data_IF_481496070782
#
_entry.id   IF_481496070782
#
_cell.length_a   1.000
_cell.length_b   1.000
_cell.length_c   1.000
_cell.angle_alpha   90.00
_cell.angle_beta   90.00
_cell.angle_gamma   90.00
#
_symmetry.space_group_name_H-M   'P 1'
#
loop_
_entity.id
_entity.type
_entity.pdbx_description
1 polymer ?
#
# COMPACT_ATOMS: atom_id res chain seq x y z
N UNK A 1 4.08 17.74 -5.53
CA UNK A 1 2.56 18.57 -5.58
C UNK A 1 1.75 17.51 -4.89
N UNK A 2 0.97 17.92 -3.73
CA UNK A 2 0.71 19.38 -3.15
C UNK A 2 1.50 19.24 -1.73
N UNK A 3 1.87 20.22 -0.89
CA UNK A 3 2.52 20.56 0.15
C UNK A 3 1.54 20.74 1.15
N UNK A 4 0.58 21.09 0.91
CA UNK A 4 0.08 21.29 2.01
C UNK A 4 -1.89 21.63 1.35
N UNK A 5 -2.55 20.56 0.51
CA UNK A 5 -3.72 20.47 0.08
C UNK A 5 -4.59 19.88 1.80
N UNK A 6 -5.37 20.45 2.70
CA UNK A 6 -6.09 19.86 3.47
C UNK A 6 -7.15 19.16 3.02
N UNK A 7 -7.83 18.59 4.05
CA UNK A 7 -8.68 17.58 3.61
C UNK A 7 -9.82 17.56 2.64
N UNK A 8 -10.57 19.18 3.09
CA UNK A 8 -11.83 19.91 2.48
C UNK A 8 -11.44 19.83 0.78
N UNK A 9 -10.45 20.27 0.60
CA UNK A 9 -9.92 20.46 -1.13
C UNK A 9 -9.61 19.87 -1.65
N UNK A 10 -8.71 18.47 -0.76
CA UNK A 10 -8.96 17.02 -1.48
C UNK A 10 -10.31 16.37 -1.90
N UNK A 11 -11.01 16.57 -0.81
CA UNK A 11 -12.66 16.34 -1.05
C UNK A 11 -13.34 16.64 -1.86
N UNK A 12 -13.27 18.10 -2.29
CA UNK A 12 -13.63 18.98 -3.49
C UNK A 12 -13.45 18.57 -4.52
N UNK A 13 -12.01 18.05 -4.28
CA UNK A 13 -11.10 17.50 -6.01
C UNK A 13 -11.65 16.00 -6.36
N UNK A 14 -11.62 15.27 -5.31
CA UNK A 14 -11.79 14.17 -5.61
C UNK A 14 -13.50 14.04 -5.68
N UNK A 15 -14.40 14.78 -5.40
CA UNK A 15 -15.75 14.46 -5.91
C UNK A 15 -15.58 14.83 -7.59
N UNK A 16 -15.02 16.23 -7.94
CA UNK A 16 -15.09 16.36 -8.91
C UNK A 16 -14.66 15.38 -10.39
N UNK A 17 -13.47 14.92 -9.92
CA UNK A 17 -13.30 13.72 -11.04
C UNK A 17 -14.10 12.70 -11.10
N UNK A 18 -14.53 12.19 -9.80
CA UNK A 18 -15.41 11.52 -10.45
C UNK A 18 -16.76 11.41 -11.50
N UNK A 19 -16.82 12.05 -12.16
CA UNK A 19 -17.41 12.58 -13.47
C UNK A 19 -16.64 12.53 -14.43
N UNK A 20 -15.28 12.45 -14.30
CA UNK A 20 -14.32 12.32 -15.40
C UNK A 20 -13.35 11.12 -15.49
N UNK A 21 -13.71 10.01 -14.56
CA UNK A 21 -13.74 8.44 -14.91
C UNK A 21 -14.52 7.64 -14.63
N UNK A 22 -13.84 6.40 -15.47
CA UNK A 22 -15.27 5.30 -15.62
C UNK A 22 -14.79 4.02 -15.13
N UNK A 23 -15.40 3.07 -15.08
CA UNK A 23 -14.93 1.67 -14.38
C UNK A 23 -14.13 1.75 -12.94
N UNK A 24 -13.02 0.97 -13.13
CA UNK A 24 -12.14 0.56 -11.64
C UNK A 24 -11.67 1.86 -11.41
N UNK A 25 -11.59 3.02 -12.38
CA UNK A 25 -10.99 4.07 -12.12
C UNK A 25 -11.10 5.02 -11.17
N UNK A 26 -12.36 4.84 -10.80
CA UNK A 26 -13.18 5.22 -9.27
C UNK A 26 -12.80 4.90 -8.20
N UNK A 27 -12.75 3.56 -8.30
CA UNK A 27 -12.27 3.04 -7.02
C UNK A 27 -11.48 3.84 -5.67
N UNK A 28 -10.26 3.51 -5.86
CA UNK A 28 -9.77 4.95 -5.17
C UNK A 28 -10.07 6.13 -4.90
N UNK A 29 -10.62 6.87 -5.95
CA UNK A 29 -11.11 8.04 -5.39
C UNK A 29 -12.70 7.87 -4.23
N UNK A 30 -13.38 6.77 -4.72
CA UNK A 30 -14.47 6.78 -3.96
C UNK A 30 -14.03 6.24 -2.15
N UNK A 31 -12.91 5.35 -2.61
CA UNK A 31 -12.52 4.72 -0.72
C UNK A 31 -11.79 5.98 -0.18
N UNK A 32 -11.32 7.10 -0.87
CA UNK A 32 -10.51 8.45 -0.41
C UNK A 32 -11.99 9.75 -0.16
N UNK A 33 -12.76 9.55 -0.56
CA UNK A 33 -14.16 10.04 -0.31
C UNK A 33 -14.47 9.64 0.95
N UNK A 34 -14.21 8.00 0.91
CA UNK A 34 -14.74 7.88 2.26
C UNK A 34 -14.26 7.70 3.05
N UNK A 35 -13.39 8.06 3.24
CA UNK A 35 -12.07 8.39 4.44
C UNK A 35 -12.16 9.51 4.93
N UNK A 36 -12.43 10.88 3.92
CA UNK A 36 -12.15 12.18 4.16
C UNK A 36 -13.29 12.85 4.12
N UNK A 37 -14.75 12.24 3.70
CA UNK A 37 -15.97 12.34 3.09
C UNK A 37 -17.35 13.01 4.87
N UNK A 38 -17.60 13.72 4.46
CA UNK A 38 -18.62 13.84 5.43
C UNK A 38 -20.31 13.62 5.04
N UNK A 39 -21.26 13.66 5.48
CA UNK A 39 -22.94 13.19 4.95
C UNK A 39 -23.34 13.94 3.86
N UNK A 40 -22.52 15.21 3.41
CA UNK A 40 -22.62 16.07 1.95
C UNK A 40 -22.10 14.79 1.30
N UNK A 41 -21.20 14.39 1.35
CA UNK A 41 -20.53 13.50 0.22
C UNK A 41 -21.33 12.39 -0.07
N UNK A 42 -21.62 11.87 0.61
CA UNK A 42 -22.78 10.22 0.22
C UNK A 42 -23.80 11.21 -1.10
N UNK A 43 -24.49 11.85 -0.88
CA UNK A 43 -25.20 12.76 -1.73
C UNK A 43 -24.38 12.49 -3.30
N UNK A 44 -23.20 13.16 -2.96
CA UNK A 44 -22.71 12.86 -4.53
C UNK A 44 -21.86 11.65 -5.22
N UNK A 45 -21.72 10.85 -3.86
CA UNK A 45 -21.60 9.18 -4.05
C UNK A 45 -22.81 8.40 -4.48
N UNK A 46 -24.11 8.75 -4.20
CA UNK A 46 -25.23 8.66 -4.69
C UNK A 46 -25.48 8.50 -6.88
N UNK A 47 -24.76 10.10 -6.77
CA UNK A 47 -24.89 10.64 -8.20
C UNK A 47 -24.26 9.47 -9.27
N UNK A 48 -23.52 8.59 -8.63
CA UNK A 48 -22.62 7.63 -9.61
C UNK A 48 -23.68 6.88 -9.74
N UNK A 49 -23.72 7.04 -11.86
CA UNK A 49 -24.71 6.10 -12.08
C UNK A 49 -23.55 4.80 -12.93
N UNK A 50 -23.36 3.48 -12.50
CA UNK A 50 -22.43 2.38 -13.05
C UNK A 50 -23.40 1.26 -13.00
N UNK A 51 -22.80 0.26 -13.51
CA UNK A 51 -23.46 -1.14 -13.56
C UNK A 51 -22.37 -1.88 -12.97
N UNK A 52 -20.89 -1.26 -12.83
CA UNK A 52 -20.03 -2.12 -12.22
C UNK A 52 -20.04 -2.20 -10.86
N UNK A 53 -20.04 -3.36 -10.55
CA UNK A 53 -20.10 -4.38 -9.39
C UNK A 53 -19.15 -4.02 -8.26
N UNK A 54 -18.04 -3.94 -8.63
CA UNK A 54 -16.81 -3.51 -7.65
C UNK A 54 -17.03 -1.84 -7.47
N UNK A 55 -17.35 -0.93 -8.10
CA UNK A 55 -17.91 0.02 -8.03
C UNK A 55 -18.73 0.55 -7.21
N UNK A 56 -19.94 -0.13 -7.15
CA UNK A 56 -21.09 -0.19 -6.60
C UNK A 56 -20.83 -0.60 -5.05
N UNK A 57 -20.22 -2.05 -5.01
CA UNK A 57 -19.49 -2.29 -3.46
C UNK A 57 -18.72 -1.16 -2.89
N UNK A 58 -17.65 -0.66 -3.47
CA UNK A 58 -16.99 0.57 -3.03
C UNK A 58 -17.87 1.59 -2.71
N UNK A 59 -18.78 1.97 -3.06
CA UNK A 59 -19.80 3.31 -3.24
C UNK A 59 -20.44 2.88 -1.46
N UNK A 60 -21.04 1.64 -1.40
CA UNK A 60 -21.57 0.84 0.00
C UNK A 60 -20.33 1.03 1.39
N UNK A 61 -18.97 0.45 0.48
CA UNK A 61 -18.34 0.46 1.95
C UNK A 61 -17.99 2.10 2.08
N UNK A 62 -17.72 3.27 1.37
CA UNK A 62 -16.98 4.37 1.85
C UNK A 62 -18.42 4.99 2.17
N UNK A 63 -19.92 4.55 1.78
CA UNK A 63 -20.90 5.53 2.65
C UNK A 63 -20.95 4.65 4.33
N UNK A 64 -20.63 3.39 4.16
CA UNK A 64 -20.58 3.03 5.79
C UNK A 64 -19.51 3.23 6.35
N UNK A 65 -18.31 3.97 5.73
CA UNK A 65 -17.26 4.72 6.76
C UNK A 65 -17.42 5.97 6.76
N UNK A 66 -18.70 6.93 6.33
CA UNK A 66 -18.98 7.87 6.33
C UNK A 66 -19.97 7.86 7.18
N UNK A 67 -20.50 7.01 7.41
CA UNK A 67 -21.53 6.91 8.62
C UNK A 67 -20.96 6.61 9.70
N UNK A 68 -20.28 4.86 10.06
CA UNK A 68 -20.20 4.36 11.13
C UNK A 68 -18.70 4.18 11.62
N UNK A 69 -17.90 5.62 10.79
CA UNK A 69 -16.67 5.50 11.11
C UNK A 69 -15.63 4.20 10.35
N UNK A 70 -14.42 4.37 10.49
CA UNK A 70 -13.10 3.06 9.94
C UNK A 70 -13.45 2.32 10.99
N UNK A 71 -13.55 2.24 12.01
CA UNK A 71 -13.48 0.94 13.56
C UNK A 71 -14.69 0.05 12.90
N UNK A 72 -15.95 0.21 12.08
CA UNK A 72 -16.71 -0.76 12.01
C UNK A 72 -16.20 -1.62 10.43
N UNK A 73 -15.56 -0.84 9.54
CA UNK A 73 -14.59 -1.39 8.20
C UNK A 73 -13.51 -2.00 8.74
N UNK A 74 -12.90 -1.67 9.77
CA UNK A 74 -11.66 -2.90 10.30
C UNK A 74 -12.59 -4.01 10.66
N UNK A 75 -13.55 -3.67 11.54
CA UNK A 75 -14.64 -4.97 12.33
C UNK A 75 -15.15 -5.86 10.71
N UNK A 76 -15.46 -5.01 9.79
CA UNK A 76 -16.25 -6.16 8.98
C UNK A 76 -14.92 -6.68 8.05
N UNK A 77 -14.10 -6.11 8.14
CA UNK A 77 -12.24 -6.58 6.88
C UNK A 77 -12.34 -7.94 8.15
N UNK A 78 -12.41 -7.85 9.10
CA UNK A 78 -12.12 -8.88 10.29
C UNK A 78 -12.83 -10.31 10.35
N UNK A 79 -14.60 -10.43 9.33
CA UNK A 79 -15.07 -10.99 9.44
C UNK A 79 -15.19 -12.45 8.30
N UNK A 80 -14.93 -13.01 8.43
CA UNK A 80 -14.68 -14.55 8.04
C UNK A 80 -16.33 -14.27 6.57
N UNK A 81 -17.22 -14.22 6.90
CA UNK A 81 -18.48 -14.11 5.97
C UNK A 81 -19.15 -12.70 6.12
N UNK A 82 -17.80 -11.66 6.06
CA UNK A 82 -18.71 -10.27 5.58
C UNK A 82 -19.13 -10.35 4.58
N UNK A 83 -20.52 -9.21 4.59
CA UNK A 83 -21.39 -8.72 3.51
C UNK A 83 -20.55 -7.76 2.57
N UNK A 84 -19.11 -7.55 2.69
CA UNK A 84 -18.54 -7.12 1.58
C UNK A 84 -16.99 -7.91 0.92
N UNK A 85 -17.17 -7.69 -0.11
CA UNK A 85 -15.31 -8.49 -0.37
C UNK A 85 -14.01 -7.39 0.49
N UNK A 86 -13.30 -8.20 0.61
CA UNK A 86 -12.38 -8.10 1.25
C UNK A 86 -11.23 -7.27 0.64
N UNK A 87 -11.40 -7.10 -0.98
CA UNK A 87 -10.73 -5.71 -1.53
C UNK A 87 -11.46 -5.25 -0.98
N UNK A 88 -12.88 -4.52 -1.37
CA UNK A 88 -13.34 -2.94 -0.93
C UNK A 88 -12.73 -2.93 0.37
N UNK A 89 -13.19 -3.79 1.39
CA UNK A 89 -12.75 -3.01 2.69
C UNK A 89 -11.19 -2.82 2.54
N UNK A 90 -10.24 -3.37 2.39
CA UNK A 90 -8.70 -3.34 2.31
C UNK A 90 -8.80 -1.92 1.39
N UNK A 91 -9.20 -1.47 0.79
CA UNK A 91 -9.13 -0.08 -0.50
C UNK A 91 -9.22 1.35 0.49
N UNK A 92 -10.81 0.85 1.01
CA UNK A 92 -11.04 1.61 1.86
C UNK A 92 -9.99 2.02 3.93
N UNK A 93 -9.73 0.71 4.12
CA UNK A 93 -8.40 1.05 5.13
C UNK A 93 -6.74 1.78 4.89
N UNK A 94 -6.76 1.11 3.39
CA UNK A 94 -5.59 1.73 2.82
C UNK A 94 -5.26 2.74 2.95
N UNK A 95 -6.64 3.50 2.03
CA UNK A 95 -7.06 4.92 2.23
C UNK A 95 -6.83 5.39 3.10
N UNK A 96 -7.60 5.34 4.43
CA UNK A 96 -7.20 5.63 5.72
C UNK A 96 -5.89 5.15 6.50
N UNK A 97 -4.62 5.13 5.95
CA UNK A 97 -3.26 4.85 6.73
C UNK A 97 -2.85 5.49 7.55
N UNK A 98 -3.42 6.86 7.75
CA UNK A 98 -2.84 7.74 8.41
C UNK A 98 -3.57 7.62 10.21
N UNK A 99 -4.90 6.88 9.72
CA UNK A 99 -5.61 6.52 11.43
C UNK A 99 -4.62 5.08 11.72
N UNK A 100 -4.60 5.70 13.46
CA UNK A 100 -4.12 4.60 14.31
C UNK A 100 -4.15 3.19 14.11
N UNK A 101 -5.51 2.72 13.52
CA UNK A 101 -5.87 1.69 13.38
C UNK A 101 -5.69 0.88 12.04
N UNK A 102 -6.08 1.37 11.35
CA UNK A 102 -5.98 1.46 9.73
C UNK A 102 -4.14 1.04 9.61
N UNK A 103 -3.80 1.68 10.33
CA UNK A 103 -1.88 1.85 9.87
C UNK A 103 -1.70 0.19 11.02
N UNK A 104 -2.17 -0.39 11.82
CA UNK A 104 -2.15 -1.69 12.92
C UNK A 104 -2.79 -2.45 11.60
N UNK A 105 -3.85 -2.50 10.86
CA UNK A 105 -4.13 -3.50 10.36
C UNK A 105 -3.65 -3.69 8.63
N UNK A 106 -2.82 -2.74 8.13
CA UNK A 106 -1.52 -2.84 6.95
C UNK A 106 -0.40 -3.51 7.63
N UNK A 107 -0.19 -2.95 8.62
CA UNK A 107 1.32 -3.70 9.17
C UNK A 107 0.86 -5.17 10.03
N UNK A 108 -0.02 -5.58 10.47
CA UNK A 108 -0.68 -7.06 10.02
C UNK A 108 -0.58 -7.77 9.02
N UNK A 109 -1.59 -6.92 8.07
CA UNK A 109 -1.62 -7.65 6.59
C UNK A 109 0.00 -7.91 5.71
N UNK A 110 0.79 -7.42 6.32
CA UNK A 110 2.61 -7.66 5.76
C UNK A 110 2.62 -9.06 6.26
N UNK A 111 2.17 -9.52 7.53
CA UNK A 111 2.60 -10.99 7.90
C UNK A 111 1.36 -11.99 7.44
N UNK A 112 0.99 -11.20 6.94
CA UNK A 112 -0.28 -12.65 6.23
C UNK A 112 0.37 -13.21 5.36
N UNK A 113 -0.39 -14.75 5.80
CA UNK A 113 -0.28 -15.87 4.84
C UNK A 113 -0.80 -15.57 3.26
N UNK A 114 -1.77 -14.66 3.00
CA UNK A 114 -2.25 -14.80 1.90
C UNK A 114 -1.44 -13.47 1.56
N UNK A 115 -1.83 -13.68 -0.01
CA UNK A 115 -0.44 -12.90 -1.38
C UNK A 115 -0.95 -11.39 -1.37
N UNK A 116 -2.31 -11.77 -1.39
CA UNK A 116 -2.60 -10.09 -2.13
C UNK A 116 -2.60 -8.94 -0.79
N UNK A 117 -2.69 -9.57 0.32
CA UNK A 117 -2.74 -9.02 1.69
C UNK A 117 -1.48 -8.09 1.70
N UNK A 118 -0.11 -9.03 1.46
CA UNK A 118 1.33 -8.61 1.74
C UNK A 118 1.52 -8.03 0.52
N UNK A 119 0.81 -8.36 -0.70
CA UNK A 119 1.43 -7.64 -1.83
C UNK A 119 0.79 -5.91 -1.62
N UNK A 120 -0.24 -5.28 -1.14
CA UNK A 120 -0.91 -4.62 -0.83
C UNK A 120 -0.26 -3.77 0.05
N UNK A 121 0.07 -4.50 1.15
CA UNK A 121 0.77 -4.29 2.50
C UNK A 121 2.07 -3.33 1.96
N UNK A 122 2.75 -4.07 1.46
CA UNK A 122 3.87 -4.21 0.83
C UNK A 122 4.18 -2.56 -0.33
N UNK A 123 3.24 -2.77 -1.31
CA UNK A 123 2.89 -1.47 -2.28
C UNK A 123 2.70 -0.26 -1.56
N UNK A 124 1.75 -0.22 -0.40
CA UNK A 124 1.28 0.98 -0.14
C UNK A 124 2.80 1.73 1.09
N UNK A 125 2.98 0.91 1.86
CA UNK A 125 4.01 0.89 2.64
C UNK A 125 5.93 1.93 1.70
N UNK A 126 5.95 1.34 0.35
CA UNK A 126 7.00 1.63 -0.63
C UNK A 126 6.60 2.92 -1.20
N UNK A 127 5.32 3.35 -1.63
CA UNK A 127 4.96 4.57 -2.40
C UNK A 127 4.05 5.77 -1.29
N UNK A 128 3.73 5.55 -0.48
CA UNK A 128 2.55 6.23 0.30
C UNK A 128 3.89 7.09 1.48
N UNK A 129 4.30 7.91 1.24
CA UNK A 129 4.84 9.18 2.02
C UNK A 129 4.55 9.71 3.30
N UNK A 130 3.17 9.93 3.49
CA UNK A 130 2.50 10.23 4.82
C UNK A 130 2.66 8.62 5.95
N UNK A 131 2.89 7.66 5.31
CA UNK A 131 2.50 6.44 6.29
C UNK A 131 3.51 6.58 7.42
N UNK A 132 3.05 6.65 8.47
CA UNK A 132 3.45 6.80 10.17
C UNK A 132 4.73 6.18 10.41
N UNK A 133 6.02 6.60 10.32
CA UNK A 133 7.26 6.33 10.23
C UNK A 133 7.40 5.17 11.51
N UNK A 134 7.15 5.75 12.77
CA UNK A 134 7.05 4.95 14.07
C UNK A 134 6.32 4.32 13.92
N UNK A 135 5.26 3.56 13.21
CA UNK A 135 4.60 2.33 12.98
C UNK A 135 6.01 1.21 12.80
N UNK A 136 6.50 1.20 12.00
CA UNK A 136 7.26 0.76 11.15
C UNK A 136 8.56 0.26 12.02
N UNK A 137 8.41 -0.90 12.89
CA UNK A 137 9.43 -1.72 13.42
C UNK A 137 10.74 -2.30 12.77
N UNK A 138 11.43 -2.67 13.47
CA UNK A 138 12.81 -3.62 12.51
C UNK A 138 12.29 -4.26 12.24
N UNK A 139 11.02 -5.34 12.84
CA UNK A 139 10.68 -6.55 12.44
C UNK A 139 9.77 -6.39 10.75
N UNK A 140 9.06 -5.53 10.61
CA UNK A 140 8.84 -4.70 9.84
C UNK A 140 9.81 -4.01 8.50
N UNK A 141 10.67 -3.99 8.92
CA UNK A 141 12.14 -3.84 8.19
C UNK A 141 12.77 -5.16 7.58
N UNK A 142 12.83 -5.91 8.31
CA UNK A 142 13.81 -7.09 8.18
C UNK A 142 12.11 -8.47 7.69
N UNK A 143 10.90 -8.10 7.74
CA UNK A 143 10.21 -8.90 7.04
C UNK A 143 10.55 -8.13 5.32
N UNK A 144 10.52 -7.14 4.85
CA UNK A 144 10.93 -6.37 3.50
C UNK A 144 12.32 -7.15 3.31
N UNK A 145 13.34 -7.48 3.86
CA UNK A 145 14.17 -8.56 3.45
C UNK A 145 14.33 -10.08 2.86
N UNK A 146 13.14 -10.51 3.98
CA UNK A 146 12.72 -11.81 3.58
C UNK A 146 12.09 -11.71 2.08
N UNK A 147 10.66 -10.90 1.82
CA UNK A 147 10.38 -10.56 0.76
C UNK A 147 11.39 -10.72 -0.51
N UNK A 148 12.55 -9.69 -0.45
CA UNK A 148 13.52 -9.66 -1.27
C UNK A 148 14.19 -11.15 -1.53
N UNK A 149 14.84 -11.56 -0.54
CA UNK A 149 15.32 -12.61 -0.54
C UNK A 149 14.59 -14.11 -0.70
N UNK A 150 13.28 -14.15 -0.50
CA UNK A 150 12.43 -15.18 -0.71
C UNK A 150 11.87 -15.35 -1.95
N UNK A 151 10.99 -16.45 -2.33
CA UNK A 151 10.40 -17.07 -3.59
C UNK A 151 9.23 -16.08 -3.94
N UNK A 152 9.53 -14.84 -3.75
CA UNK A 152 8.23 -13.67 -4.74
C UNK A 152 8.37 -13.21 -6.07
N UNK A 153 7.38 -12.64 -6.60
CA UNK A 153 7.68 -12.13 -8.17
C UNK A 153 8.50 -10.73 -8.04
N UNK A 154 9.76 -10.36 -9.35
CA UNK A 154 10.29 -9.39 -9.04
C UNK A 154 9.36 -8.00 -8.60
N UNK A 155 7.81 -7.68 -8.93
CA UNK A 155 7.26 -6.88 -8.70
C UNK A 155 7.34 -6.40 -7.27
N UNK A 156 6.64 -7.32 -6.55
CA UNK A 156 7.05 -7.62 -4.74
C UNK A 156 8.32 -7.10 -4.22
N UNK A 157 9.39 -8.38 -4.78
CA UNK A 157 10.39 -7.32 -4.60
C UNK A 157 11.19 -6.14 -4.92
N UNK A 158 10.89 -5.38 -5.61
CA UNK A 158 10.75 -4.27 -5.87
C UNK A 158 10.74 -3.09 -5.03
N UNK A 159 9.22 -3.48 -4.67
CA UNK A 159 7.96 -2.83 -4.07
C UNK A 159 9.13 -2.82 -2.84
N UNK A 160 9.53 -4.22 -2.22
CA UNK A 160 10.28 -4.27 -0.68
C UNK A 160 11.61 -3.50 -0.66
N UNK A 161 12.05 -3.11 -1.76
CA UNK A 161 13.63 -2.38 -2.41
C UNK A 161 13.17 -1.02 -1.62
N UNK A 162 11.97 -0.81 -2.41
CA UNK A 162 11.57 0.95 -1.84
C UNK A 162 11.64 1.00 -1.10
N UNK A 163 10.52 -0.09 -0.18
CA UNK A 163 10.50 -0.02 1.11
C UNK A 163 11.49 0.20 2.55
N UNK A 164 12.84 -0.85 1.92
CA UNK A 164 13.98 -1.04 2.63
C UNK A 164 14.19 0.82 2.34
N UNK A 165 14.84 0.88 1.48
CA UNK A 165 15.08 2.99 1.20
C UNK A 165 14.57 3.69 2.24
N UNK A 166 13.31 3.19 2.40
CA UNK A 166 12.54 4.85 2.95
C UNK A 166 12.37 4.20 4.22
N UNK A 167 12.21 3.29 5.10
CA UNK A 167 12.41 2.59 6.62
C UNK A 167 13.82 2.49 7.15
N UNK A 168 14.63 1.51 6.30
CA UNK A 168 15.83 1.16 6.37
C UNK A 168 17.27 2.37 7.13
N UNK A 169 18.27 1.81 7.81
CA UNK A 169 19.04 2.83 8.23
C UNK A 169 20.35 2.45 7.84
N UNK A 170 21.77 2.94 8.04
CA UNK A 170 22.86 2.32 7.57
C UNK A 170 23.04 0.91 7.45
N UNK A 171 22.98 0.05 8.19
CA UNK A 171 23.17 -0.68 8.75
C UNK A 171 22.26 -1.67 7.32
N UNK A 172 21.31 -1.59 7.22
CA UNK A 172 20.67 -2.37 6.04
C UNK A 172 21.08 -2.15 5.02
N UNK A 173 22.03 -0.99 4.40
CA UNK A 173 22.77 -0.77 3.42
C UNK A 173 23.93 -1.93 3.10
N UNK A 174 24.22 -2.21 4.31
CA UNK A 174 25.59 -3.81 4.22
C UNK A 174 24.85 -4.76 4.37
N UNK A 175 23.81 -4.95 4.62
CA UNK A 175 22.83 -6.03 4.69
C UNK A 175 22.24 -6.00 2.91
N UNK A 176 22.47 -5.16 2.40
CA UNK A 176 21.88 -4.88 0.71
C UNK A 176 23.42 -5.54 -0.24
N UNK A 177 23.75 -4.94 0.62
CA UNK A 177 25.49 -5.32 -0.16
C UNK A 177 25.76 -6.93 -0.15
N UNK A 178 25.87 -7.18 0.72
CA UNK A 178 25.99 -9.02 1.39
C UNK A 178 24.90 -9.59 0.56
N UNK A 179 23.93 -9.41 0.37
CA UNK A 179 22.95 -10.10 -0.36
C UNK A 179 23.70 -9.77 -1.85
N UNK A 180 23.84 -8.82 -2.42
CA UNK A 180 24.48 -8.42 -4.15
C UNK A 180 25.86 -9.33 -4.08
N UNK A 181 26.77 -9.14 -3.19
CA UNK A 181 27.78 -10.23 -3.02
C UNK A 181 27.43 -11.44 -3.00
N UNK A 182 26.68 -12.18 -2.18
CA UNK A 182 26.20 -13.96 -2.54
C UNK A 182 25.43 -13.88 -3.51
N UNK A 183 24.91 -13.23 -3.95
CA UNK A 183 24.01 -13.86 -4.92
C UNK A 183 25.60 -13.80 -6.69
N UNK A 184 25.89 -12.57 -6.68
CA UNK A 184 27.33 -12.65 -7.67
C UNK A 184 28.12 -13.97 -7.98
N UNK A 185 28.01 -15.11 -6.50
CA UNK A 185 29.07 -16.26 -6.38
C UNK A 185 27.96 -17.37 -6.63
N UNK A 186 26.65 -16.67 -6.84
CA UNK A 186 25.89 -18.68 -7.35
C UNK A 186 26.14 -18.81 -8.97
N UNK A 187 26.19 -19.99 -9.22
CA UNK A 187 26.48 -20.50 -10.68
C UNK A 187 25.54 -19.83 -11.88
N UNK A 188 25.98 -19.37 -12.81
CA UNK A 188 25.53 -18.57 -14.18
C UNK A 188 24.31 -19.04 -14.50
N UNK A 189 23.21 -20.29 -14.30
CA UNK A 189 22.36 -20.09 -14.64
C UNK A 189 21.50 -19.13 -13.72
N UNK A 190 21.61 -19.91 -12.25
CA UNK A 190 20.85 -19.55 -11.08
C UNK A 190 21.34 -17.86 -10.79
N UNK A 191 21.76 -17.24 -11.61
CA UNK A 191 22.86 -16.08 -11.44
C UNK A 191 21.96 -15.17 -12.79
N UNK A 192 21.57 -15.56 -13.27
CA UNK A 192 21.18 -15.36 -14.75
C UNK A 192 19.66 -15.65 -14.55
N UNK A 193 19.30 -16.18 -13.37
CA UNK A 193 17.65 -16.24 -13.12
C UNK A 193 17.24 -15.16 -12.21
N UNK A 194 18.64 -14.73 -11.61
CA UNK A 194 18.60 -13.28 -10.69
C UNK A 194 18.26 -12.03 -11.36
N UNK A 195 19.90 -12.14 -12.47
CA UNK A 195 19.61 -10.92 -13.16
C UNK A 195 18.68 -10.92 -14.09
N UNK A 196 17.90 -11.89 -15.00
CA UNK A 196 16.64 -11.39 -15.55
C UNK A 196 16.12 -10.60 -15.04
N UNK A 197 15.83 -10.45 -13.62
CA UNK A 197 15.08 -9.25 -12.86
C UNK A 197 16.77 -8.01 -12.75
N UNK A 198 17.11 -7.98 -14.11
CA UNK A 198 18.27 -6.62 -13.66
C UNK A 198 18.04 -5.60 -13.75
N UNK A 199 16.94 -4.84 -13.59
CA UNK A 199 16.17 -4.01 -13.03
C UNK A 199 15.69 -3.98 -11.14
N UNK A 200 15.76 -5.08 -10.66
CA UNK A 200 16.26 -5.26 -8.63
C UNK A 200 17.54 -5.03 -8.90
N UNK A 201 19.07 -4.79 -9.58
CA UNK A 201 19.78 -4.45 -8.71
C UNK A 201 20.40 -3.39 -8.93
N UNK A 202 19.87 -2.70 -10.01
CA UNK A 202 19.74 -1.09 -10.08
C UNK A 202 19.05 -0.46 -9.08
N UNK A 203 17.82 -0.99 -8.24
CA UNK A 203 16.99 -0.60 -7.93
C UNK A 203 17.69 -0.57 -6.41
N UNK A 204 18.32 -1.68 -6.26
CA UNK A 204 18.96 -2.36 -5.01
C UNK A 204 20.20 -1.04 -4.76
N UNK A 205 20.99 -1.20 -6.04
CA UNK A 205 22.54 -0.27 -5.85
C UNK A 205 21.71 1.72 -5.34
N UNK A 206 20.76 1.79 -6.15
CA UNK A 206 20.24 3.11 -5.87
C UNK A 206 19.54 3.36 -3.92
N UNK A 207 19.24 2.51 -3.92
CA UNK A 207 18.51 1.50 -2.27
C UNK A 207 20.11 2.04 -1.45
N UNK A 208 21.01 1.30 -1.42
CA UNK A 208 22.06 1.66 -1.01
C UNK A 208 22.94 2.68 -0.85
N UNK A 209 22.74 3.54 -2.25
CA UNK A 209 23.07 5.40 -2.01
C UNK A 209 22.22 5.95 -1.10
N UNK A 210 21.02 5.33 -0.65
CA UNK A 210 20.02 6.60 -0.25
C UNK A 210 20.29 6.04 1.28
N UNK A 211 20.78 4.83 1.99
CA UNK A 211 20.84 4.72 3.24
C UNK A 211 22.17 5.08 3.82
N UNK A 212 22.94 5.04 2.56
CA UNK A 212 24.22 5.38 3.51
C UNK A 212 24.36 6.98 3.22
N UNK A 213 23.33 7.69 2.62
CA UNK A 213 23.12 8.89 2.86
C UNK A 213 22.02 9.36 4.12
N UNK A 214 22.00 8.89 4.75
CA UNK A 214 20.71 9.19 5.84
C UNK A 214 21.72 9.24 7.46
N UNK A 215 23.03 9.45 7.49
CA UNK A 215 24.27 9.83 8.29
C UNK A 215 23.51 10.47 9.43
#
# INVERSE_FOLDING_TARGET
MDFLEGKETQLKRKIRNLSKKSGTDLIADIAMIGTIGDYNAIRELDKINTDNKEVLEQIKVAKLQIICGLEEIIKEYRKPDSRYSHKALAEAIYHSFDHPEASKVIIEDLFSEEFERVFSAVTLLAFAEKFPKDKVTRDVVNKFFDILTGDFNTTLKNHAILAIGRYGNIDDASRLERIVEEKKYLTKGKFWKWLSESALLDDINITIKKLKRKK
#
